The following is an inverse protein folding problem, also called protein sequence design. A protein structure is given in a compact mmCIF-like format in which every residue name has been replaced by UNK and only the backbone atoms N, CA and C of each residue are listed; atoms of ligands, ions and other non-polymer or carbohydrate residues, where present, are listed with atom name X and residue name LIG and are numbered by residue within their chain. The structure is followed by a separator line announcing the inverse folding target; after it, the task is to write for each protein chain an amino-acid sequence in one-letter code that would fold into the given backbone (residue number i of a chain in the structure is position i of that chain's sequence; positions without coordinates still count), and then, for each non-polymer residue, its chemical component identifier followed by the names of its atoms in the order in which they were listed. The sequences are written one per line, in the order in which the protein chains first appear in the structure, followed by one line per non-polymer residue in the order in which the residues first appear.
data_IF_667610781895
#
_entry.id   IF_667610781895
#
_cell.length_a   1.000
_cell.length_b   1.000
_cell.length_c   1.000
_cell.angle_alpha   90.00
_cell.angle_beta   90.00
_cell.angle_gamma   90.00
#
_symmetry.space_group_name_H-M   'P 1'
#
loop_
_entity.id
_entity.type
_entity.pdbx_description
1 polymer ?
#
# COMPACT_ATOMS: atom_id res chain seq x y z
N UNK A 1 12.50 3.31 19.02
CA UNK A 1 13.27 3.97 19.91
C UNK A 1 14.57 4.86 18.85
N UNK A 2 14.42 6.02 18.61
CA UNK A 2 15.74 6.32 17.66
C UNK A 2 16.70 6.92 18.52
N UNK A 3 16.54 7.33 19.73
CA UNK A 3 18.15 7.29 20.70
C UNK A 3 17.79 9.25 20.90
N UNK A 4 16.64 9.49 19.71
CA UNK A 4 16.51 10.99 20.05
C UNK A 4 16.12 11.71 21.62
N UNK A 5 17.04 12.92 21.87
CA UNK A 5 16.68 13.52 23.34
C UNK A 5 15.09 14.40 23.24
N UNK A 6 14.38 13.73 23.88
CA UNK A 6 12.96 14.32 23.80
C UNK A 6 12.98 15.75 24.74
N UNK A 7 13.71 15.98 25.25
CA UNK A 7 14.14 17.25 25.51
C UNK A 7 14.20 18.66 24.66
N UNK A 8 15.46 17.98 24.05
CA UNK A 8 15.90 18.73 22.70
C UNK A 8 14.69 18.94 21.24
N UNK A 9 13.98 17.68 21.55
CA UNK A 9 13.15 17.99 20.89
C UNK A 9 11.91 18.89 20.80
N UNK A 10 11.23 18.48 21.83
CA UNK A 10 10.34 19.35 22.98
C UNK A 10 10.78 21.14 22.74
N UNK A 11 12.18 21.42 22.83
CA UNK A 11 12.94 22.77 22.72
C UNK A 11 12.53 23.28 21.23
N UNK A 12 12.99 22.50 20.20
CA UNK A 12 12.87 22.88 19.25
C UNK A 12 11.31 23.00 18.39
N UNK A 13 10.71 22.49 19.01
CA UNK A 13 9.10 22.22 18.73
C UNK A 13 8.79 23.84 19.35
N UNK A 14 8.91 24.33 20.90
CA UNK A 14 8.58 25.62 21.05
C UNK A 14 8.87 26.98 20.49
N UNK A 15 10.31 26.49 20.00
CA UNK A 15 11.10 27.68 19.14
C UNK A 15 10.35 27.90 17.81
N UNK A 16 9.91 26.80 17.27
CA UNK A 16 9.08 26.41 16.19
C UNK A 16 7.93 26.97 16.26
N UNK A 17 7.37 26.94 17.47
CA UNK A 17 5.78 27.67 17.67
C UNK A 17 6.31 29.15 17.95
N UNK A 18 7.07 29.66 18.39
CA UNK A 18 7.15 30.72 18.91
C UNK A 18 7.12 31.58 17.61
N UNK A 19 7.95 30.87 16.71
CA UNK A 19 8.37 31.79 15.26
C UNK A 19 6.87 31.52 14.15
N UNK A 20 6.58 30.53 14.37
CA UNK A 20 5.14 31.24 13.55
C UNK A 20 4.23 31.91 14.40
N UNK A 21 3.75 32.67 15.54
CA UNK A 21 3.34 32.96 16.20
C UNK A 21 3.45 34.73 15.89
N UNK A 22 4.16 35.05 15.08
CA UNK A 22 4.34 36.26 14.45
C UNK A 22 3.20 35.85 13.09
N UNK A 23 3.10 35.63 12.27
CA UNK A 23 2.59 34.84 10.80
C UNK A 23 1.45 34.08 11.28
N UNK A 24 1.16 32.92 12.11
CA UNK A 24 -0.07 32.58 11.87
C UNK A 24 -1.08 32.52 13.45
N UNK A 25 -2.16 32.43 13.82
CA UNK A 25 -2.51 32.15 14.98
C UNK A 25 -2.34 30.58 15.32
N UNK A 26 -1.46 30.08 16.34
CA UNK A 26 -0.76 28.86 16.76
C UNK A 26 -2.04 28.15 18.20
N UNK A 27 -2.99 28.83 17.82
CA UNK A 27 -3.96 28.66 19.41
C UNK A 27 -3.40 28.57 20.56
N UNK A 28 -3.31 27.87 21.67
CA UNK A 28 -3.00 27.87 22.54
C UNK A 28 -1.44 27.69 23.10
N UNK A 29 -1.17 27.04 22.17
CA UNK A 29 0.77 26.70 22.12
C UNK A 29 0.98 26.05 23.41
N UNK A 30 0.07 25.43 23.30
CA UNK A 30 0.18 24.52 24.46
C UNK A 30 1.14 23.36 24.69
N UNK A 31 1.87 22.57 24.56
CA UNK A 31 2.65 20.86 24.53
C UNK A 31 2.68 20.77 25.54
N UNK A 32 2.18 19.32 25.44
CA UNK A 32 1.73 17.90 26.11
C UNK A 32 2.52 16.93 26.08
N UNK A 33 3.35 16.58 26.51
CA UNK A 33 4.19 15.30 26.38
C UNK A 33 3.19 14.15 27.05
N UNK A 34 3.09 12.61 26.20
CA UNK A 34 2.36 11.31 27.24
C UNK A 34 3.25 9.77 26.49
N UNK A 35 3.26 9.70 27.51
CA UNK A 35 3.45 8.26 27.12
C UNK A 35 3.21 7.28 26.75
N UNK A 36 2.95 6.33 25.27
CA UNK A 36 1.70 5.87 24.83
C UNK A 36 2.87 4.16 25.32
N UNK A 37 2.17 3.09 25.59
CA UNK A 37 2.74 2.35 25.20
C UNK A 37 2.59 1.97 23.96
N UNK A 38 4.13 0.88 23.88
CA UNK A 38 3.94 0.45 22.28
C UNK A 38 3.14 -0.80 21.53
N UNK A 39 2.53 -1.24 23.22
CA UNK A 39 1.94 -2.61 22.62
C UNK A 39 0.11 -2.12 22.30
N UNK A 40 -0.22 -0.85 22.94
CA UNK A 40 -1.46 -0.31 22.55
C UNK A 40 -1.90 0.13 21.21
N UNK A 41 -0.06 0.72 20.78
CA UNK A 41 -0.47 1.58 19.22
C UNK A 41 -0.76 0.68 18.28
N UNK A 42 0.20 -0.51 18.27
CA UNK A 42 0.39 -1.31 17.11
C UNK A 42 -1.05 -2.44 17.12
N UNK A 43 -1.61 -2.41 18.26
CA UNK A 43 -2.82 -3.70 17.93
C UNK A 43 -4.14 -2.40 17.95
N UNK A 44 -4.14 -1.32 18.32
CA UNK A 44 -5.46 -0.89 18.58
C UNK A 44 -5.76 -0.22 16.83
N UNK A 45 -4.98 -0.18 15.98
CA UNK A 45 -5.30 0.31 14.30
C UNK A 45 -6.43 -0.96 13.63
N UNK A 46 -5.48 -2.56 14.64
CA UNK A 46 -6.32 -3.57 14.05
C UNK A 46 -7.66 -3.78 14.51
N UNK A 47 -8.14 -2.71 15.54
CA UNK A 47 -9.92 -2.82 15.49
C UNK A 47 -10.54 -1.68 14.74
N UNK A 48 -9.97 -1.05 13.95
CA UNK A 48 -10.72 -0.32 13.01
C UNK A 48 -10.32 -0.80 11.66
N UNK A 49 -9.86 -2.01 11.11
CA UNK A 49 -9.59 -2.26 10.41
C UNK A 49 -10.93 -4.25 10.14
N UNK A 50 -11.72 -3.46 9.76
CA UNK A 50 -12.86 -4.64 9.30
C UNK A 50 -13.16 -5.03 7.93
N UNK A 51 -13.76 -6.10 7.90
CA UNK A 51 -14.35 -6.47 6.12
C UNK A 51 -14.51 -5.78 5.83
N UNK A 52 -14.75 -5.73 4.61
CA UNK A 52 -15.63 -4.66 3.37
C UNK A 52 -15.51 -5.58 2.21
N UNK A 53 -16.69 -5.21 1.11
CA UNK A 53 -16.93 -5.49 0.18
C UNK A 53 -16.60 -4.20 -1.19
N UNK A 54 -16.12 -4.68 -1.98
CA UNK A 54 -16.17 -3.69 -3.60
C UNK A 54 -16.67 -5.02 -4.44
N UNK A 55 -18.07 -4.14 -4.96
CA UNK A 55 -18.83 -5.39 -6.24
C UNK A 55 -18.52 -6.99 -5.22
N UNK A 56 -17.88 -7.29 -6.23
CA UNK A 56 -18.32 -9.20 -5.51
C UNK A 56 -16.68 -9.93 -4.47
N UNK A 57 -16.03 -8.16 -4.79
CA UNK A 57 -14.74 -8.88 -3.76
C UNK A 57 -14.93 -8.10 -2.66
N UNK A 58 -14.78 -9.41 -2.09
CA UNK A 58 -14.67 -9.26 -0.56
C UNK A 58 -12.97 -8.99 -0.01
N UNK A 59 -12.85 -7.85 0.98
CA UNK A 59 -11.42 -7.84 1.16
C UNK A 59 -11.19 -8.02 2.70
N UNK A 60 -10.68 -8.44 3.66
CA UNK A 60 -10.49 -8.93 4.70
C UNK A 60 -9.55 -8.62 5.60
N UNK A 61 -9.30 -8.48 6.77
CA UNK A 61 -7.96 -8.57 7.63
C UNK A 61 -7.66 -10.13 7.75
N UNK A 62 -6.66 -10.65 7.68
CA UNK A 62 -6.03 -11.76 8.40
C UNK A 62 -6.93 -12.30 9.60
N UNK A 63 -6.87 -11.56 10.23
CA UNK A 63 -7.15 -11.93 11.65
C UNK A 63 -9.12 -12.16 11.93
N UNK A 64 -9.74 -11.74 11.00
CA UNK A 64 -11.11 -11.61 10.90
C UNK A 64 -11.53 -12.93 10.25
N UNK A 65 -12.66 -13.79 11.12
CA UNK A 65 -13.20 -15.03 10.55
C UNK A 65 -13.85 -14.68 9.21
N UNK A 66 -13.36 -15.92 8.37
CA UNK A 66 -14.84 -15.45 7.03
C UNK A 66 -15.79 -16.08 7.49
N UNK A 67 -16.97 -14.97 7.65
CA UNK A 67 -18.69 -15.39 7.43
C UNK A 67 -18.71 -16.52 6.67
N UNK A 68 -19.90 -17.41 7.04
CA UNK A 68 -20.68 -18.12 6.46
C UNK A 68 -21.50 -17.81 4.85
N UNK A 69 -21.82 -15.88 5.32
CA UNK A 69 -22.55 -15.54 3.82
C UNK A 69 -21.63 -15.57 3.05
N UNK A 70 -20.22 -15.14 3.07
CA UNK A 70 -19.31 -14.79 2.64
C UNK A 70 -18.32 -15.71 1.80
N UNK A 71 -18.75 -16.96 1.78
CA UNK A 71 -18.04 -17.87 1.17
C UNK A 71 -17.53 -17.67 -0.20
N UNK A 72 -18.67 -17.33 -0.88
CA UNK A 72 -18.58 -17.68 -2.33
C UNK A 72 -18.43 -16.38 -2.93
N UNK A 73 -18.11 -15.27 -1.99
CA UNK A 73 -16.83 -14.18 -2.36
C UNK A 73 -15.74 -13.70 -2.96
N UNK A 74 -15.40 -13.20 -4.04
CA UNK A 74 -14.42 -13.13 -4.55
C UNK A 74 -13.09 -12.28 -3.14
N UNK A 75 -12.35 -13.86 -2.40
CA UNK A 75 -11.85 -13.04 -1.19
C UNK A 75 -10.38 -12.94 -1.64
N UNK A 76 -10.07 -11.54 -0.88
CA UNK A 76 -9.14 -10.77 -0.41
C UNK A 76 -8.76 -10.71 0.77
N UNK A 77 -7.44 -11.70 1.14
CA UNK A 77 -7.38 -10.89 2.49
C UNK A 77 -6.00 -10.41 2.63
N UNK A 78 -5.79 -9.08 3.63
CA UNK A 78 -4.52 -8.26 3.60
C UNK A 78 -4.28 -8.16 5.77
N UNK A 79 -3.38 -8.20 5.92
CA UNK A 79 -2.46 -7.32 6.32
C UNK A 79 -1.74 -6.11 6.14
N UNK A 80 -2.18 -4.82 6.41
CA UNK A 80 -1.60 -4.04 5.74
C UNK A 80 -0.31 -3.73 6.67
N UNK A 81 -0.42 -4.33 8.00
CA UNK A 81 0.76 -3.81 8.77
C UNK A 81 1.12 -2.34 8.79
N UNK A 82 2.21 -1.93 8.88
CA UNK A 82 3.02 -0.23 8.92
C UNK A 82 2.21 0.36 7.83
N UNK A 83 2.46 -0.58 6.51
CA UNK A 83 2.25 -0.10 5.54
C UNK A 83 1.27 0.45 4.73
N UNK A 84 0.60 1.59 4.37
CA UNK A 84 0.14 2.35 3.38
C UNK A 84 -1.12 1.01 2.77
N UNK A 85 -2.45 1.13 2.93
CA UNK A 85 -2.72 -0.11 1.68
C UNK A 85 -3.80 -0.73 2.42
N UNK A 86 -4.44 -0.07 3.26
CA UNK A 86 -6.02 -1.07 3.60
C UNK A 86 -7.10 -1.78 2.65
N UNK A 87 -7.33 -0.71 1.51
CA UNK A 87 -8.30 -0.89 0.54
C UNK A 87 -9.63 0.02 0.66
N UNK A 88 -9.62 0.69 1.96
CA UNK A 88 -10.69 1.73 2.02
C UNK A 88 -10.58 2.47 1.45
N UNK A 89 -9.70 3.15 1.31
CA UNK A 89 -9.48 4.69 0.31
C UNK A 89 -10.40 4.55 -1.01
N UNK A 90 -11.14 5.62 -1.21
CA UNK A 90 -11.89 5.54 -2.19
C UNK A 90 -10.86 5.62 -3.84
N UNK A 91 -9.66 6.00 -3.57
CA UNK A 91 -8.89 5.41 -4.85
C UNK A 91 -8.40 4.31 -5.07
N UNK A 92 -8.34 3.55 -4.08
CA UNK A 92 -7.60 2.14 -3.89
C UNK A 92 -8.96 1.59 -4.92
N UNK A 93 -10.42 1.66 -3.82
CA UNK A 93 -11.21 0.87 -4.52
C UNK A 93 -11.75 1.47 -6.02
N UNK A 94 -11.96 2.57 -6.43
CA UNK A 94 -11.44 2.64 -7.62
C UNK A 94 -10.71 1.54 -8.81
N UNK A 95 -9.52 1.74 -7.85
CA UNK A 95 -8.31 1.53 -9.14
C UNK A 95 -8.85 -0.42 -9.06
N UNK A 96 -9.47 -0.95 -8.11
CA UNK A 96 -9.96 -2.45 -7.78
C UNK A 96 -10.89 -2.43 -9.15
N UNK A 97 -11.85 -1.43 -9.37
CA UNK A 97 -12.90 -1.83 -10.12
C UNK A 97 -12.41 -1.61 -11.74
N UNK A 98 -11.15 -0.67 -11.90
CA UNK A 98 -10.44 -0.73 -13.54
C UNK A 98 -9.76 -2.16 -13.49
N UNK A 99 -9.28 -3.16 -12.11
CA UNK A 99 -8.51 -3.78 -13.03
C UNK A 99 -9.47 -5.17 -13.04
N UNK A 100 -10.89 -4.74 -12.29
CA UNK A 100 -11.61 -5.96 -12.94
C UNK A 100 -12.09 -5.79 -14.56
N UNK A 101 -12.53 -4.85 -14.78
CA UNK A 101 -12.58 -4.41 -16.12
C UNK A 101 -11.29 -4.33 -17.01
N UNK A 102 -10.15 -4.09 -16.86
CA UNK A 102 -8.96 -4.08 -17.68
C UNK A 102 -8.15 -5.72 -17.56
N UNK A 103 -8.17 -6.80 -16.62
CA UNK A 103 -7.78 -7.51 -15.92
C UNK A 103 -8.35 -9.01 -16.03
N UNK A 104 -9.32 -9.17 -15.66
CA UNK A 104 -10.11 -9.86 -16.04
C UNK A 104 -10.27 -10.93 -17.31
N UNK A 105 -9.99 -11.90 -17.77
CA UNK A 105 -9.94 -12.79 -18.77
C UNK A 105 -9.06 -12.41 -19.50
N UNK A 106 -7.86 -11.01 -19.54
CA UNK A 106 -7.28 -10.90 -20.65
C UNK A 106 -5.75 -11.17 -19.82
N UNK A 107 -5.47 -11.90 -19.31
CA UNK A 107 -4.19 -12.24 -18.47
C UNK A 107 -2.74 -11.02 -18.85
N UNK A 108 -3.16 -9.83 -18.50
CA UNK A 108 -2.03 -9.24 -18.99
C UNK A 108 -0.95 -8.97 -18.32
N UNK A 109 0.13 -8.12 -18.00
CA UNK A 109 1.27 -7.99 -17.27
C UNK A 109 0.80 -6.75 -16.22
N UNK A 110 1.05 -6.38 -15.11
CA UNK A 110 0.70 -5.23 -14.75
C UNK A 110 1.43 -4.71 -13.74
N UNK A 111 1.41 -3.17 -13.97
CA UNK A 111 2.67 -2.36 -13.10
C UNK A 111 2.15 -1.83 -12.09
N UNK A 112 2.33 -2.10 -10.54
CA UNK A 112 2.03 -1.36 -9.38
C UNK A 112 2.90 -0.33 -8.99
N UNK A 113 2.55 1.21 -8.77
CA UNK A 113 3.40 1.99 -8.74
C UNK A 113 2.82 2.78 -7.52
N UNK A 114 3.99 2.74 -6.56
CA UNK A 114 3.38 2.82 -5.16
C UNK A 114 2.62 1.65 -4.14
N UNK A 115 3.12 0.44 -4.65
CA UNK A 115 2.18 -0.81 -3.94
C UNK A 115 1.98 -1.31 -2.81
N UNK A 116 2.59 -0.77 -1.63
CA UNK A 116 2.04 -0.31 -0.41
C UNK A 116 2.16 -1.79 0.02
N UNK A 117 1.30 -2.19 0.81
CA UNK A 117 0.38 -3.62 1.37
C UNK A 117 0.34 -4.67 0.46
N UNK A 118 0.64 -4.16 -1.32
CA UNK A 118 0.30 -5.11 -2.40
C UNK A 118 -1.01 -5.62 -3.18
N UNK A 119 -1.94 -4.74 -1.87
CA UNK A 119 -3.17 -4.57 -2.11
C UNK A 119 -4.07 -5.13 -4.14
N UNK A 120 -3.52 -3.59 -4.40
CA UNK A 120 -3.65 -3.43 -5.80
C UNK A 120 -3.30 -4.95 -6.81
N UNK A 121 -1.74 -5.55 -6.24
CA UNK A 121 -0.57 -6.49 -7.38
C UNK A 121 -1.89 -7.57 -6.53
N UNK A 122 -2.14 -8.15 -5.34
CA UNK A 122 -2.73 -9.58 -5.48
C UNK A 122 -4.11 -9.32 -6.04
N UNK A 123 -5.02 -8.47 -6.07
CA UNK A 123 -6.09 -8.15 -6.53
C UNK A 123 -5.85 -8.21 -8.45
N UNK A 124 -5.07 -7.68 -8.95
CA UNK A 124 -4.72 -8.28 -10.38
C UNK A 124 -4.41 -9.65 -10.23
N UNK A 125 -3.26 -10.25 -9.58
CA UNK A 125 -2.80 -11.55 -9.91
C UNK A 125 -4.08 -12.56 -9.44
N UNK A 126 -5.20 -12.08 -8.79
CA UNK A 126 -6.05 -13.23 -8.48
C UNK A 126 -7.20 -13.16 -9.60
N UNK A 127 -7.27 -12.06 -10.42
CA UNK A 127 -8.08 -11.46 -11.76
C UNK A 127 -7.57 -12.13 -12.59
N UNK A 128 -6.36 -12.66 -12.41
CA UNK A 128 -5.94 -13.77 -13.74
C UNK A 128 -4.79 -12.86 -14.25
N UNK A 129 -4.16 -11.99 -13.26
CA UNK A 129 -2.80 -11.31 -14.88
C UNK A 129 -1.90 -12.38 -14.35
N UNK A 130 -0.83 -11.96 -15.62
CA UNK A 130 0.04 -13.51 -15.82
C UNK A 130 1.35 -13.19 -14.97
N UNK A 131 1.49 -11.55 -14.34
CA UNK A 131 2.95 -11.07 -13.85
C UNK A 131 2.31 -9.98 -13.29
N UNK A 132 3.13 -9.45 -12.15
CA UNK A 132 2.80 -7.96 -11.63
C UNK A 132 4.29 -7.96 -11.47
N UNK A 133 4.76 -6.57 -11.68
CA UNK A 133 6.00 -5.63 -11.34
C UNK A 133 5.32 -4.39 -10.04
N UNK A 134 6.17 -4.68 -9.20
CA UNK A 134 5.61 -3.43 -7.76
C UNK A 134 6.53 -2.61 -7.74
N UNK A 135 6.32 -0.80 -7.42
CA UNK A 135 7.45 -0.35 -6.90
C UNK A 135 7.05 0.66 -5.69
N UNK A 136 7.73 0.34 -4.56
CA UNK A 136 7.66 1.53 -3.54
C UNK A 136 8.90 2.29 -3.10
N UNK A 137 8.59 3.48 -2.33
CA UNK A 137 9.67 4.07 -1.67
C UNK A 137 10.09 3.44 -0.62
N UNK A 138 9.10 2.68 0.14
CA UNK A 138 9.30 2.05 1.55
C UNK A 138 9.77 0.69 1.29
N UNK A 139 11.06 0.25 2.03
CA UNK A 139 11.69 -1.04 1.85
C UNK A 139 10.62 -1.97 2.34
N UNK A 140 9.76 -1.63 3.58
CA UNK A 140 8.86 -2.32 4.43
C UNK A 140 7.73 -2.97 3.27
N UNK A 141 7.60 -1.97 2.29
CA UNK A 141 6.49 -2.57 1.68
C UNK A 141 6.36 -3.98 0.59
N UNK A 142 7.78 -3.93 0.71
CA UNK A 142 8.38 -5.21 0.01
C UNK A 142 8.41 -6.70 0.45
N UNK A 143 8.70 -6.50 2.19
CA UNK A 143 8.17 -7.39 2.70
C UNK A 143 6.64 -7.45 2.87
N UNK A 144 5.67 -6.71 3.38
CA UNK A 144 4.35 -6.86 3.70
C UNK A 144 3.20 -7.59 2.38
N UNK A 145 4.14 -6.82 1.00
CA UNK A 145 3.36 -7.42 -0.39
C UNK A 145 3.73 -8.63 -0.35
N UNK A 146 4.91 -9.39 -0.14
CA UNK A 146 5.14 -10.73 -0.16
C UNK A 146 4.70 -11.46 0.75
N UNK A 147 3.89 -11.10 2.15
CA UNK A 147 3.73 -11.88 3.23
C UNK A 147 2.14 -11.72 2.24
N UNK A 148 1.25 -10.74 2.14
CA UNK A 148 -0.11 -11.10 1.55
C UNK A 148 -0.05 -11.62 0.23
N UNK A 149 0.91 -11.50 -0.53
CA UNK A 149 1.03 -12.90 -1.56
C UNK A 149 0.45 -13.74 -1.21
N UNK A 150 1.81 -14.03 0.31
CA UNK A 150 1.45 -15.82 0.34
C UNK A 150 0.17 -16.13 1.40
N UNK A 151 -0.75 -15.29 2.30
CA UNK A 151 -1.71 -15.20 2.69
C UNK A 151 -2.83 -15.62 2.22
N UNK A 152 -2.83 -14.74 0.69
CA UNK A 152 -3.76 -15.49 -0.81
C UNK A 152 -3.02 -16.08 -1.66
N UNK A 153 -2.52 -17.23 -1.34
CA UNK A 153 -1.91 -18.47 -2.01
C UNK A 153 -1.31 -17.95 -2.96
N UNK A 154 -0.86 -16.93 -3.33
CA UNK A 154 0.23 -16.69 -4.61
C UNK A 154 1.13 -17.42 -4.63
N UNK A 155 1.51 -17.48 -6.09
CA UNK A 155 2.86 -17.91 -6.40
C UNK A 155 3.67 -16.39 -6.15
N UNK A 156 4.80 -16.46 -5.66
CA UNK A 156 5.27 -15.24 -4.99
C UNK A 156 6.37 -14.91 -6.27
N UNK A 157 6.81 -16.20 -7.16
CA UNK A 157 7.68 -16.07 -9.01
C UNK A 157 6.87 -15.10 -9.35
N UNK A 158 5.16 -14.53 -9.52
CA UNK A 158 4.35 -13.87 -10.36
C UNK A 158 4.41 -12.51 -10.15
N UNK A 159 5.09 -12.24 -8.93
CA UNK A 159 5.31 -11.17 -8.82
C UNK A 159 7.10 -10.37 -8.11
N UNK A 160 7.42 -9.36 -8.97
CA UNK A 160 8.46 -8.85 -8.82
C UNK A 160 8.65 -7.49 -8.25
N UNK A 161 9.24 -7.24 -7.16
CA UNK A 161 8.62 -5.65 -6.27
C UNK A 161 9.93 -5.03 -5.69
N UNK A 162 10.51 -3.72 -6.14
CA UNK A 162 11.17 -2.73 -6.30
C UNK A 162 11.29 -1.56 -5.60
N UNK A 163 12.31 -1.30 -4.53
CA UNK A 163 12.43 -0.39 -3.56
C UNK A 163 12.69 1.06 -4.88
N UNK A 164 12.09 2.22 -4.79
CA UNK A 164 12.71 3.08 -5.22
C UNK A 164 12.01 3.97 -5.72
N UNK A 165 12.01 5.33 -5.88
CA UNK A 165 11.49 6.66 -7.08
C UNK A 165 11.61 6.12 -8.39
N UNK A 166 10.42 5.21 -8.99
CA UNK A 166 10.12 4.86 -10.43
C UNK A 166 10.52 6.12 -11.35
N UNK A 167 10.03 7.59 -11.06
CA UNK A 167 9.78 8.65 -11.25
C UNK A 167 11.63 9.15 -11.90
N UNK A 168 12.13 9.02 -11.11
CA UNK A 168 13.42 9.81 -10.86
C UNK A 168 15.25 8.41 -10.69
N UNK A 169 14.90 7.21 -10.75
CA UNK A 169 15.59 6.51 -10.57
C UNK A 169 15.77 5.60 -12.13
N UNK A 170 16.54 6.18 -13.26
CA UNK A 170 16.61 5.75 -14.61
C UNK A 170 17.31 4.13 -14.42
N UNK A 171 18.09 3.72 -13.30
CA UNK A 171 18.17 1.80 -12.90
C UNK A 171 16.98 1.53 -13.14
N UNK A 172 16.01 2.06 -11.98
CA UNK A 172 14.67 1.12 -11.91
C UNK A 172 13.80 1.39 -13.30
N UNK A 173 14.11 2.60 -13.84
CA UNK A 173 13.33 2.55 -14.95
C UNK A 173 13.07 1.43 -16.15
N UNK A 174 14.87 1.13 -16.28
CA UNK A 174 15.63 0.14 -16.82
C UNK A 174 14.95 -1.11 -16.73
N UNK A 175 15.25 -1.20 -15.25
CA UNK A 175 14.82 -2.97 -15.08
C UNK A 175 13.27 -2.74 -14.99
N UNK A 176 12.42 -2.10 -14.20
CA UNK A 176 11.24 -2.73 -14.86
C UNK A 176 10.72 -2.74 -16.56
N UNK A 177 10.94 -1.58 -17.56
CA UNK A 177 11.29 -1.54 -18.82
C UNK A 177 11.78 -3.42 -19.10
N UNK A 178 12.67 -3.78 -18.61
CA UNK A 178 13.16 -5.28 -19.16
C UNK A 178 12.15 -5.93 -18.74
N UNK A 179 11.72 -6.19 -17.50
CA UNK A 179 10.81 -7.05 -17.13
C UNK A 179 9.79 -6.73 -17.96
N UNK A 180 9.11 -5.44 -18.76
CA UNK A 180 8.02 -5.23 -19.49
C UNK A 180 7.92 -5.74 -20.80
N UNK A 181 9.34 -5.88 -21.50
CA UNK A 181 9.63 -5.96 -22.74
C UNK A 181 9.54 -7.25 -23.00
N UNK A 182 9.34 -8.33 -22.04
CA UNK A 182 8.91 -9.34 -22.20
C UNK A 182 7.56 -9.48 -22.50
N UNK A 183 6.55 -8.50 -22.31
CA UNK A 183 5.48 -7.95 -22.01
C UNK A 183 5.06 -6.93 -23.27
N UNK A 184 4.70 -7.29 -24.21
CA UNK A 184 4.32 -6.42 -25.82
C UNK A 184 3.46 -5.35 -25.30
N UNK A 185 2.69 -5.01 -24.31
CA UNK A 185 1.48 -4.05 -24.11
C UNK A 185 1.83 -2.35 -23.25
N UNK A 186 2.92 -2.86 -22.40
CA UNK A 186 3.47 -1.32 -22.06
C UNK A 186 3.71 -0.48 -22.93
N UNK A 187 4.18 -0.73 -24.31
CA UNK A 187 4.90 0.15 -25.34
C UNK A 187 3.55 0.63 -25.98
N UNK A 188 2.00 -0.02 -25.93
CA UNK A 188 1.39 0.86 -26.26
C UNK A 188 0.28 1.46 -25.39
N UNK A 189 0.36 1.39 -24.00
CA UNK A 189 -0.53 2.25 -23.19
C UNK A 189 0.39 3.78 -23.05
N UNK A 190 1.66 3.70 -22.63
CA UNK A 190 2.82 4.52 -22.76
C UNK A 190 2.41 5.87 -24.56
N UNK A 191 2.40 4.93 -25.70
CA UNK A 191 1.73 5.77 -26.19
C UNK A 191 0.38 6.25 -26.44
N UNK A 192 -0.98 6.09 -25.42
CA UNK A 192 -2.06 6.78 -25.36
C UNK A 192 -2.06 7.74 -24.33
N UNK A 193 -0.97 7.90 -23.15
CA UNK A 193 -0.23 8.68 -22.44
C UNK A 193 -0.11 10.19 -23.22
N UNK A 194 0.25 9.98 -24.26
CA UNK A 194 0.94 11.35 -24.87
C UNK A 194 -0.21 11.61 -25.81
#
# INVERSE_FOLDING_TARGET
EDGSDQTEILKQVKIGLEKLRDMVEVGSGVITSSETEDLDWINNWKKYFTSFTIDDILIKPTWEELKEEDKDKFLIEIDPGISFGTGKHETTQLCIRQLQKYVEGKHPKVLDVGCGSGILSIVALKLGAREVVGTDLDADCMTSTRDNMQVNHLDLSLGTFYVGNLIDDEELQEKVKANAEKAKWIKDFIRQVD
#
